data_IF_144603056417
#
_entry.id   IF_144603056417
#
_cell.length_a   1.000
_cell.length_b   1.000
_cell.length_c   1.000
_cell.angle_alpha   90.00
_cell.angle_beta   90.00
_cell.angle_gamma   90.00
#
_symmetry.space_group_name_H-M   'P 1'
#
loop_
_entity.id
_entity.type
_entity.pdbx_description
1 polymer ?
#
# COMPACT_ATOMS: atom_id res chain seq x y z
N UNK A 1 11.78 18.37 -10.46
CA UNK A 1 11.75 18.84 -8.88
C UNK A 1 12.23 17.22 -8.42
N UNK A 2 13.46 18.03 -7.41
CA UNK A 2 13.94 16.61 -6.81
C UNK A 2 13.37 16.34 -5.46
N UNK A 3 13.33 15.22 -5.08
CA UNK A 3 13.29 14.90 -3.86
C UNK A 3 14.62 13.98 -3.43
N UNK A 4 14.70 14.40 -2.08
CA UNK A 4 16.10 14.18 -0.95
C UNK A 4 15.74 13.59 0.21
N UNK A 5 16.45 12.31 0.79
CA UNK A 5 16.47 11.70 1.74
C UNK A 5 17.54 12.20 2.49
N UNK A 6 17.27 12.73 4.08
CA UNK A 6 17.93 13.18 5.03
C UNK A 6 17.93 12.92 6.22
N UNK A 7 18.91 12.28 6.77
CA UNK A 7 18.77 12.16 8.44
C UNK A 7 18.25 12.83 9.55
N UNK A 8 17.22 12.79 10.59
CA UNK A 8 16.78 13.67 11.44
C UNK A 8 17.71 13.79 12.41
N UNK A 9 17.80 14.65 13.53
CA UNK A 9 18.68 14.28 15.13
C UNK A 9 17.84 13.06 15.79
N UNK A 10 16.77 13.36 15.54
CA UNK A 10 15.84 12.28 16.07
C UNK A 10 16.04 10.97 15.68
N UNK A 11 16.73 10.18 14.96
CA UNK A 11 17.31 9.06 14.30
C UNK A 11 15.82 9.16 13.00
N UNK A 12 15.16 9.80 12.64
CA UNK A 12 14.00 9.94 11.20
C UNK A 12 14.69 10.03 10.27
N UNK A 13 14.03 9.25 9.18
CA UNK A 13 14.51 9.79 7.94
C UNK A 13 13.55 11.03 6.81
N UNK A 14 13.97 11.65 6.80
CA UNK A 14 12.96 13.20 6.36
C UNK A 14 12.80 13.62 4.99
N UNK A 15 11.87 13.39 4.08
CA UNK A 15 11.75 13.75 2.96
C UNK A 15 11.91 15.43 2.51
N UNK A 16 12.70 15.35 1.70
CA UNK A 16 12.76 17.09 1.54
C UNK A 16 12.83 17.27 0.19
N UNK A 17 11.77 18.54 -0.21
CA UNK A 17 11.70 18.69 -1.26
C UNK A 17 12.75 19.92 -1.43
N UNK A 18 13.87 19.41 -2.62
CA UNK A 18 15.15 20.09 -2.98
C UNK A 18 14.46 20.79 -4.38
N UNK A 19 13.55 22.01 -4.79
CA UNK A 19 13.60 22.75 -5.43
C UNK A 19 14.72 24.14 -5.35
N UNK A 20 14.76 23.91 -6.62
CA UNK A 20 16.40 25.69 -7.49
C UNK A 20 15.09 26.64 -7.60
N UNK A 21 13.77 26.97 -7.15
CA UNK A 21 13.24 27.48 -7.53
C UNK A 21 12.05 27.67 -6.19
N UNK A 22 12.19 28.19 -4.82
CA UNK A 22 11.51 28.77 -4.29
C UNK A 22 12.18 30.67 -4.15
N UNK A 23 10.79 31.14 -3.73
CA UNK A 23 10.80 32.30 -3.29
C UNK A 23 11.48 32.86 -1.98
N UNK A 24 11.57 31.59 -1.20
CA UNK A 24 12.45 31.48 0.30
C UNK A 24 13.66 30.87 0.19
N UNK A 25 14.89 31.62 -0.58
CA UNK A 25 15.66 30.87 -0.78
C UNK A 25 16.69 29.51 0.11
N UNK A 26 16.80 29.60 1.16
CA UNK A 26 17.33 29.23 2.01
C UNK A 26 17.33 27.89 2.60
N UNK A 27 16.13 27.21 2.60
CA UNK A 27 16.01 26.28 3.35
C UNK A 27 15.10 25.31 2.84
N UNK A 28 15.75 23.85 2.81
CA UNK A 28 14.41 23.18 2.07
C UNK A 28 13.31 22.59 2.99
N UNK A 29 12.43 22.54 2.37
CA UNK A 29 11.18 21.96 3.62
C UNK A 29 11.23 20.72 3.44
N UNK A 30 10.75 20.24 4.67
CA UNK A 30 10.29 18.67 5.16
C UNK A 30 9.04 18.41 4.73
N UNK A 31 8.49 17.72 3.47
CA UNK A 31 7.33 17.11 3.75
C UNK A 31 6.63 16.09 4.44
N UNK A 32 7.88 14.65 4.73
CA UNK A 32 7.39 13.87 5.62
C UNK A 32 8.55 13.06 6.83
N UNK A 33 8.61 12.22 7.44
CA UNK A 33 9.15 11.44 7.49
C UNK A 33 9.21 10.40 7.94
N UNK A 34 10.11 9.27 8.19
CA UNK A 34 9.63 8.12 8.00
C UNK A 34 10.67 7.52 9.09
N UNK A 35 10.29 5.80 9.31
CA UNK A 35 11.33 5.59 10.76
C UNK A 35 12.00 4.52 9.92
N UNK A 36 11.84 4.30 8.92
CA UNK A 36 12.61 3.55 7.83
C UNK A 36 13.73 4.32 6.87
N UNK A 37 15.11 4.06 7.02
CA UNK A 37 15.83 5.20 5.43
C UNK A 37 15.06 4.20 3.95
N UNK A 38 14.87 2.64 3.91
CA UNK A 38 14.46 2.02 3.03
C UNK A 38 13.21 2.63 2.13
N UNK A 39 12.49 3.19 3.09
CA UNK A 39 11.01 3.61 2.98
C UNK A 39 11.06 5.00 2.91
N UNK A 40 11.82 5.86 3.19
CA UNK A 40 11.89 7.37 2.87
C UNK A 40 12.70 7.64 1.30
N UNK A 41 13.30 6.50 0.84
CA UNK A 41 14.06 6.38 -0.61
C UNK A 41 13.30 5.56 -1.29
N UNK A 42 12.36 4.46 -1.08
CA UNK A 42 11.17 4.15 -2.25
C UNK A 42 10.35 5.13 -2.16
N UNK A 43 9.95 6.10 -1.41
CA UNK A 43 9.06 7.16 -1.31
C UNK A 43 9.49 8.32 -2.70
N UNK A 44 11.17 8.99 -2.05
CA UNK A 44 11.89 9.57 -2.67
C UNK A 44 11.86 9.58 -4.29
N UNK A 45 11.98 8.02 -4.49
CA UNK A 45 12.36 7.54 -5.91
C UNK A 45 10.91 7.49 -6.46
N UNK A 46 9.83 7.34 -5.83
CA UNK A 46 8.67 7.38 -6.44
C UNK A 46 7.95 8.61 -6.81
N UNK A 47 8.57 9.75 -6.13
CA UNK A 47 8.56 10.90 -6.09
C UNK A 47 9.01 12.01 -6.74
N UNK A 48 10.39 11.24 -7.37
CA UNK A 48 11.50 11.85 -8.44
C UNK A 48 11.00 11.48 -9.38
N UNK A 49 9.97 9.88 -9.66
CA UNK A 49 10.05 8.91 -10.90
C UNK A 49 8.64 9.02 -11.29
N UNK A 50 7.57 9.75 -11.32
CA UNK A 50 5.55 9.76 -11.40
C UNK A 50 5.50 8.76 -12.43
N UNK A 51 6.11 9.05 -13.34
CA UNK A 51 5.76 8.13 -14.71
C UNK A 51 6.24 6.44 -15.01
N UNK A 52 7.16 6.12 -13.71
CA UNK A 52 7.72 4.80 -13.46
C UNK A 52 6.80 3.85 -12.64
N UNK A 53 5.81 4.95 -12.42
CA UNK A 53 4.99 4.00 -11.40
C UNK A 53 3.47 3.60 -12.50
N UNK A 54 3.71 2.25 -12.65
CA UNK A 54 2.27 2.47 -13.17
C UNK A 54 1.53 1.96 -11.81
N UNK A 55 0.31 2.59 -12.16
CA UNK A 55 -0.91 2.02 -11.05
C UNK A 55 -1.59 0.70 -10.92
N UNK A 56 -0.83 0.19 -11.98
CA UNK A 56 -1.33 -0.98 -11.74
C UNK A 56 -0.94 -1.95 -10.89
N UNK A 57 -0.03 -1.76 -9.69
CA UNK A 57 -0.35 -2.32 -8.05
C UNK A 57 -1.42 -2.05 -7.84
N UNK A 58 -2.21 -2.43 -7.47
CA UNK A 58 -3.64 -2.41 -7.09
C UNK A 58 -3.34 -2.16 -5.23
N UNK A 59 -3.75 -0.94 -4.69
CA UNK A 59 -3.86 -0.86 -3.87
C UNK A 59 -4.54 -1.61 -2.87
N UNK A 60 -3.72 -2.17 -2.23
CA UNK A 60 -4.93 -3.67 -1.46
C UNK A 60 -5.14 -3.25 -0.31
N UNK A 61 -6.55 -2.45 -0.61
CA UNK A 61 -6.41 -1.68 0.85
C UNK A 61 -7.14 -2.62 1.84
N UNK A 62 -6.91 -2.16 3.02
CA UNK A 62 -7.43 -3.37 4.26
C UNK A 62 -9.37 -3.38 3.46
N UNK A 63 -9.91 -2.60 3.01
CA UNK A 63 -11.46 -2.79 2.57
C UNK A 63 -11.71 -3.90 1.57
N UNK A 64 -10.39 -4.21 0.87
CA UNK A 64 -10.80 -4.96 -0.23
C UNK A 64 -10.44 -6.34 0.19
N UNK A 65 -9.10 -6.28 1.09
CA UNK A 65 -9.06 -7.82 1.94
C UNK A 65 -10.44 -8.50 2.73
N UNK A 66 -10.72 -7.24 2.95
CA UNK A 66 -12.31 -7.84 3.94
C UNK A 66 -13.12 -8.38 3.14
N UNK A 67 -13.54 -7.73 1.88
CA UNK A 67 -14.74 -8.23 1.02
C UNK A 67 -13.94 -9.25 0.26
N UNK A 68 -12.85 -9.68 -0.16
CA UNK A 68 -12.68 -11.29 -0.78
C UNK A 68 -12.87 -12.27 0.42
N UNK A 69 -12.40 -12.02 1.57
CA UNK A 69 -13.02 -13.04 2.67
C UNK A 69 -14.26 -12.75 2.79
N UNK A 70 -14.72 -12.28 2.98
CA UNK A 70 -16.59 -12.16 2.52
C UNK A 70 -16.55 -13.22 1.85
N UNK A 71 -16.11 -13.19 0.93
CA UNK A 71 -16.88 -13.97 -0.86
C UNK A 71 -16.41 -15.40 -0.37
N UNK A 72 -15.47 -15.59 0.17
CA UNK A 72 -14.26 -17.01 0.40
C UNK A 72 -15.40 -17.54 1.21
N UNK A 73 -15.58 -17.12 2.46
CA UNK A 73 -16.70 -17.42 3.47
C UNK A 73 -17.71 -17.73 3.04
N UNK A 74 -18.77 -16.68 2.33
CA UNK A 74 -19.80 -17.34 1.41
C UNK A 74 -20.15 -18.56 0.51
N UNK A 75 -18.82 -18.52 -0.46
CA UNK A 75 -18.41 -20.10 -1.13
C UNK A 75 -18.34 -21.07 -0.59
N UNK A 76 -17.66 -20.90 0.43
CA UNK A 76 -17.47 -22.03 1.20
C UNK A 76 -18.68 -22.69 1.82
N UNK A 77 -19.29 -21.72 2.56
CA UNK A 77 -21.12 -22.29 3.34
C UNK A 77 -21.38 -22.79 2.24
N UNK A 78 -21.81 -22.34 0.92
CA UNK A 78 -22.40 -23.09 -0.11
C UNK A 78 -22.18 -24.49 -0.72
N UNK A 79 -20.73 -24.37 -1.04
CA UNK A 79 -20.53 -25.81 -1.05
C UNK A 79 -20.72 -27.04 0.21
N UNK A 80 -20.53 -26.30 1.19
CA UNK A 80 -20.63 -27.04 2.66
C UNK A 80 -22.15 -27.62 2.71
N UNK A 81 -23.07 -26.57 2.12
CA UNK A 81 -24.83 -26.85 1.98
C UNK A 81 -24.84 -27.88 0.76
N UNK A 82 -23.93 -27.54 -0.27
CA UNK A 82 -24.44 -28.54 -1.58
C UNK A 82 -23.96 -29.82 -1.05
N UNK A 83 -22.88 -30.24 -0.78
CA UNK A 83 -22.27 -31.61 -0.02
C UNK A 83 -22.91 -31.97 0.65
N UNK A 84 -23.95 -31.37 1.98
CA UNK A 84 -24.82 -31.69 3.22
C UNK A 84 -25.91 -32.53 2.56
N UNK A 85 -26.54 -31.81 0.95
CA UNK A 85 -27.45 -32.07 0.38
C UNK A 85 -27.37 -33.23 -0.24
N UNK A 86 -25.75 -33.55 -1.35
CA UNK A 86 -25.70 -34.54 -1.77
C UNK A 86 -25.69 -35.81 -0.75
N UNK A 87 -24.95 -35.25 0.42
CA UNK A 87 -24.88 -36.51 1.27
C UNK A 87 -26.21 -37.28 1.89
N UNK A 88 -27.34 -36.34 1.90
CA UNK A 88 -28.23 -37.06 2.03
C UNK A 88 -29.42 -37.51 1.02
N UNK A 89 -29.11 -36.90 -0.48
CA UNK A 89 -29.39 -37.63 -1.12
C UNK A 89 -29.23 -39.06 -1.51
N UNK A 90 -27.88 -39.54 -1.47
CA UNK A 90 -26.80 -40.80 -1.50
C UNK A 90 -27.22 -41.76 -0.17
N UNK A 91 -27.64 -41.03 1.02
CA UNK A 91 -28.55 -42.27 1.59
C UNK A 91 -29.64 -42.37 1.36
N UNK A 92 -30.42 -41.30 1.00
CA UNK A 92 -32.11 -42.49 0.39
C UNK A 92 -31.78 -42.84 -0.99
N UNK A 93 -30.93 -43.58 -1.64
CA UNK A 93 -30.82 -44.70 -2.10
C UNK A 93 -30.33 -45.76 -2.02
#
# INVERSE_FOLDING_TARGET
MKWEVKELPDGRWGIFLCKKYWKFKDKPVMYSASVSKELAEQRVYRLNNPNGYSNDEKCYTVGMARADAKKKREQAKKEKAEAAKAKREAKKK
#
